data_IF_166178039008
#
_entry.id   IF_166178039008
#
_cell.length_a   1.000
_cell.length_b   1.000
_cell.length_c   1.000
_cell.angle_alpha   90.00
_cell.angle_beta   90.00
_cell.angle_gamma   90.00
#
_symmetry.space_group_name_H-M   'P 1'
#
loop_
_entity.id
_entity.type
_entity.pdbx_description
1 polymer ?
#
# COMPACT_ATOMS: atom_id res chain seq x y z
N UNK A 1 -17.44 27.78 -9.67
CA UNK A 1 -17.56 26.34 -10.77
C UNK A 1 -15.62 25.64 -10.66
N UNK A 2 -15.01 26.40 -11.85
CA UNK A 2 -13.66 26.57 -11.69
C UNK A 2 -12.86 25.76 -10.04
N UNK A 3 -12.67 26.48 -9.44
CA UNK A 3 -12.09 26.56 -8.47
C UNK A 3 -12.82 25.21 -7.23
N UNK A 4 -13.53 24.97 -7.51
CA UNK A 4 -14.23 23.40 -6.61
C UNK A 4 -13.92 22.09 -7.75
N UNK A 5 -13.76 22.05 -8.82
CA UNK A 5 -13.02 21.15 -9.70
C UNK A 5 -11.56 20.98 -9.33
N UNK A 6 -11.10 22.40 -9.51
CA UNK A 6 -9.60 22.08 -8.99
C UNK A 6 -9.04 21.37 -7.62
N UNK A 7 -9.78 21.93 -6.82
CA UNK A 7 -10.14 21.15 -5.36
C UNK A 7 -10.29 19.64 -5.43
N UNK A 8 -11.33 19.25 -5.71
CA UNK A 8 -11.49 18.17 -6.01
C UNK A 8 -10.41 17.43 -6.75
N UNK A 9 -10.05 18.12 -8.16
CA UNK A 9 -8.67 17.17 -8.88
C UNK A 9 -7.61 16.91 -7.96
N UNK A 10 -7.01 18.02 -6.89
CA UNK A 10 -6.03 18.09 -6.51
C UNK A 10 -6.60 16.65 -5.16
N UNK A 11 -7.52 17.22 -4.60
CA UNK A 11 -7.96 15.70 -3.53
C UNK A 11 -7.73 13.99 -4.10
N UNK A 12 -8.32 14.17 -5.46
CA UNK A 12 -8.48 12.53 -5.87
C UNK A 12 -7.01 12.36 -6.52
N UNK A 13 -5.99 13.39 -6.99
CA UNK A 13 -4.64 13.62 -7.04
C UNK A 13 -3.86 12.83 -6.12
N UNK A 14 -3.88 13.46 -5.00
CA UNK A 14 -3.33 13.17 -3.51
C UNK A 14 -3.63 11.88 -3.01
N UNK A 15 -4.96 11.46 -3.32
CA UNK A 15 -5.25 9.94 -3.18
C UNK A 15 -4.86 8.98 -3.78
N UNK A 16 -4.26 9.41 -4.99
CA UNK A 16 -4.24 8.35 -5.61
C UNK A 16 -2.74 8.12 -5.86
N UNK A 17 -1.95 9.39 -5.37
CA UNK A 17 -0.63 9.16 -4.86
C UNK A 17 -0.39 7.94 -3.87
N UNK A 18 -1.13 8.76 -2.87
CA UNK A 18 -0.67 7.79 -1.64
C UNK A 18 -1.20 6.07 -2.15
N UNK A 19 -2.20 5.98 -2.79
CA UNK A 19 -2.54 4.87 -2.97
C UNK A 19 -1.33 3.83 -4.11
N UNK A 20 -0.91 4.55 -5.17
CA UNK A 20 0.68 4.22 -5.52
C UNK A 20 1.50 4.08 -4.91
N UNK A 21 1.89 4.94 -3.74
CA UNK A 21 2.94 4.80 -2.79
C UNK A 21 2.89 3.30 -1.73
N UNK A 22 1.55 3.25 -1.61
CA UNK A 22 1.35 2.01 -0.36
C UNK A 22 1.23 1.07 -1.14
N UNK A 23 0.88 0.73 -2.50
CA UNK A 23 1.83 -0.20 -3.46
C UNK A 23 2.89 -0.51 -4.08
N UNK A 24 3.22 0.22 -4.02
CA UNK A 24 4.98 0.30 -4.33
C UNK A 24 5.36 -0.21 -2.64
N UNK A 25 5.04 -0.08 -1.75
CA UNK A 25 5.95 -0.35 -0.71
C UNK A 25 5.28 -1.47 -0.54
N UNK A 26 4.29 -1.96 -0.52
CA UNK A 26 3.57 -3.63 -0.96
C UNK A 26 4.39 -4.42 -1.25
N UNK A 27 4.22 -3.85 -2.90
CA UNK A 27 4.94 -5.18 -4.13
C UNK A 27 6.72 -5.21 -3.44
N UNK A 28 7.22 -4.06 -2.93
CA UNK A 28 8.87 -4.04 -2.45
C UNK A 28 8.65 -4.96 -1.51
N UNK A 29 8.08 -4.99 -0.37
CA UNK A 29 7.98 -6.24 0.61
C UNK A 29 7.68 -7.53 0.42
N UNK A 30 6.75 -7.53 -0.82
CA UNK A 30 6.52 -9.07 -1.47
C UNK A 30 7.30 -9.63 -2.10
N UNK A 31 8.51 -8.74 -2.60
CA UNK A 31 9.24 -8.88 -4.16
C UNK A 31 10.46 -9.19 -3.72
N UNK A 32 11.13 -8.22 -2.85
CA UNK A 32 12.43 -7.42 -2.58
C UNK A 32 12.59 -7.67 -0.58
N UNK A 33 11.87 -7.94 0.06
CA UNK A 33 12.09 -7.22 1.28
C UNK A 33 12.44 -8.91 2.14
N UNK A 34 13.48 -8.77 3.20
CA UNK A 34 13.74 -9.57 3.85
C UNK A 34 13.56 -9.88 5.43
N UNK A 35 12.87 -10.82 5.83
CA UNK A 35 12.78 -10.67 7.48
C UNK A 35 13.86 -10.33 8.27
N UNK A 36 15.22 -10.41 7.96
CA UNK A 36 16.56 -10.36 8.22
C UNK A 36 17.36 -8.82 8.25
N UNK A 37 16.72 -8.11 7.16
CA UNK A 37 16.82 -7.12 6.98
C UNK A 37 17.03 -5.98 8.28
N UNK A 38 18.15 -5.42 8.80
CA UNK A 38 18.12 -4.31 9.93
C UNK A 38 16.77 -3.52 9.95
N UNK A 39 15.85 -3.03 11.65
CA UNK A 39 14.89 -2.52 11.42
C UNK A 39 13.79 -2.82 10.24
N UNK A 40 14.03 -2.73 9.07
CA UNK A 40 13.19 -2.74 8.41
C UNK A 40 12.42 -4.41 8.12
N UNK A 41 13.12 -5.55 8.46
CA UNK A 41 12.65 -7.28 8.67
C UNK A 41 11.15 -6.76 9.23
N UNK A 42 11.72 -6.41 11.10
CA UNK A 42 10.67 -6.57 11.90
C UNK A 42 9.63 -5.77 11.99
N UNK A 43 10.22 -4.74 11.35
CA UNK A 43 9.08 -3.74 11.36
C UNK A 43 8.07 -3.65 10.39
N UNK A 44 8.02 -3.99 9.27
CA UNK A 44 7.13 -4.23 8.36
C UNK A 44 6.84 -5.33 7.36
N UNK A 45 8.28 -5.73 7.35
CA UNK A 45 8.39 -7.32 6.00
C UNK A 45 7.62 -8.71 6.94
N UNK A 46 8.38 -8.87 8.34
CA UNK A 46 7.82 -10.10 9.08
C UNK A 46 6.02 -10.02 9.43
N UNK A 47 5.66 -8.36 10.11
CA UNK A 47 4.31 -8.61 9.78
C UNK A 47 3.58 -9.01 8.66
N UNK A 48 4.17 -8.67 7.15
CA UNK A 48 3.79 -8.72 5.99
C UNK A 48 3.69 -9.99 5.60
N UNK A 49 4.43 -10.60 5.72
CA UNK A 49 4.81 -12.06 5.37
C UNK A 49 3.95 -12.78 6.20
N UNK A 50 3.58 -12.48 7.79
CA UNK A 50 2.66 -13.08 8.75
C UNK A 50 1.39 -12.98 7.84
N UNK A 51 1.08 -11.93 7.49
CA UNK A 51 -0.67 -11.63 7.03
C UNK A 51 -0.91 -12.06 5.79
N UNK A 52 0.31 -12.27 4.63
CA UNK A 52 -0.04 -13.60 3.55
C UNK A 52 -0.17 -14.81 4.03
N UNK A 53 0.61 -15.42 5.29
CA UNK A 53 0.38 -16.41 5.67
C UNK A 53 -1.12 -16.12 6.13
N UNK A 54 -1.23 -15.89 6.90
CA UNK A 54 -3.15 -16.05 7.76
C UNK A 54 -3.70 -13.98 7.65
N UNK A 55 -4.36 -13.92 6.55
CA UNK A 55 -4.86 -12.36 6.16
C UNK A 55 -5.73 -11.81 7.72
N UNK A 56 -6.40 -12.74 8.34
CA UNK A 56 -7.49 -12.78 9.57
C UNK A 56 -6.59 -12.16 10.88
N UNK A 57 -5.22 -12.42 10.97
CA UNK A 57 -4.15 -12.00 11.83
C UNK A 57 -4.20 -10.80 12.64
N UNK A 58 -4.39 -10.05 11.19
CA UNK A 58 -4.50 -8.51 11.69
C UNK A 58 -5.27 -7.57 11.66
N UNK A 59 -6.70 -8.39 11.74
CA UNK A 59 -8.10 -8.17 12.09
C UNK A 59 -7.80 -7.79 14.06
N UNK A 60 -7.53 -8.67 14.71
CA UNK A 60 -7.13 -8.66 16.00
C UNK A 60 -6.14 -7.33 16.17
N UNK A 61 -5.37 -7.01 15.76
CA UNK A 61 -4.25 -5.83 15.98
C UNK A 61 -5.06 -4.67 15.78
N UNK A 62 -4.32 -3.75 16.56
CA UNK A 62 -4.66 -2.25 16.81
C UNK A 62 -4.48 -1.34 15.79
N UNK A 63 -5.06 -0.08 15.86
CA UNK A 63 -4.44 0.91 15.10
C UNK A 63 -3.19 1.11 14.73
N UNK A 64 -2.62 1.58 16.17
CA UNK A 64 -1.79 1.68 16.13
C UNK A 64 -0.44 0.44 15.71
N UNK A 65 -0.52 -0.82 15.92
CA UNK A 65 0.35 -1.62 15.75
C UNK A 65 0.30 -1.77 14.27
N UNK A 66 -0.83 -1.55 13.77
CA UNK A 66 -0.84 -1.85 12.34
C UNK A 66 0.17 -0.49 11.15
N UNK A 67 -0.38 0.70 12.15
CA UNK A 67 -0.04 2.16 11.20
C UNK A 67 1.24 2.56 11.53
N UNK A 68 1.84 1.90 12.87
CA UNK A 68 2.76 3.33 13.21
C UNK A 68 4.16 3.37 12.01
N UNK A 69 4.43 2.24 11.15
CA UNK A 69 5.36 2.37 10.31
C UNK A 69 4.81 2.99 9.65
N UNK A 70 3.63 2.99 9.10
CA UNK A 70 3.21 4.22 7.73
C UNK A 70 3.74 5.56 8.47
N UNK A 71 3.24 5.95 9.64
CA UNK A 71 3.16 7.15 10.00
C UNK A 71 4.63 7.70 10.14
N UNK A 72 5.35 7.03 10.79
CA UNK A 72 6.62 7.26 10.56
C UNK A 72 7.28 7.67 9.37
N UNK A 73 7.39 6.45 8.75
CA UNK A 73 7.46 6.83 7.06
C UNK A 73 6.96 8.20 6.26
N UNK A 74 5.57 8.38 6.05
CA UNK A 74 4.74 9.32 5.55
C UNK A 74 4.95 10.90 6.13
N UNK A 75 5.05 10.63 7.58
CA UNK A 75 5.64 12.24 8.24
C UNK A 75 6.78 12.20 8.90
N UNK A 76 7.87 11.44 7.99
CA UNK A 76 9.30 11.39 8.28
C UNK A 76 9.52 12.05 7.13
N UNK A 77 9.24 11.78 5.74
CA UNK A 77 9.37 12.61 4.49
C UNK A 77 8.89 13.84 4.31
N UNK A 78 7.69 14.04 5.42
CA UNK A 78 6.80 15.37 5.01
C UNK A 78 7.87 16.22 6.20
N UNK A 79 8.75 15.72 7.25
CA UNK A 79 9.71 16.48 8.01
C UNK A 79 10.85 16.89 7.61
N UNK A 80 11.68 15.54 6.74
CA UNK A 80 12.77 15.87 5.88
C UNK A 80 12.56 16.91 4.56
N UNK A 81 11.44 17.22 3.98
CA UNK A 81 11.06 17.93 3.08
C UNK A 81 10.64 19.30 3.88
N UNK A 82 10.34 19.36 5.10
CA UNK A 82 9.84 20.93 5.82
C UNK A 82 11.68 21.10 5.94
N UNK A 83 12.54 20.45 6.72
CA UNK A 83 14.19 21.03 6.91
C UNK A 83 14.60 21.38 6.20
N UNK A 84 14.37 21.14 4.24
CA UNK A 84 15.56 21.00 3.23
C UNK A 84 14.83 22.34 2.52
N UNK A 85 13.17 22.70 3.00
CA UNK A 85 12.90 23.29 2.20
C UNK A 85 11.75 25.03 2.64
N UNK A 86 11.92 24.71 3.90
CA UNK A 86 11.24 25.72 4.62
C UNK A 86 9.78 25.43 4.60
N UNK A 87 9.20 24.91 3.95
CA UNK A 87 7.89 24.68 3.77
C UNK A 87 7.42 23.15 3.64
N UNK A 88 5.96 23.36 3.87
CA UNK A 88 5.11 22.10 3.61
C UNK A 88 4.24 22.29 2.58
N UNK A 89 4.12 21.82 1.56
CA UNK A 89 2.65 21.54 0.94
C UNK A 89 1.68 20.87 1.09
N UNK A 90 0.46 21.65 0.99
CA UNK A 90 -0.86 20.98 1.84
C UNK A 90 -1.24 19.49 0.94
N UNK A 91 -0.22 19.13 -0.15
CA UNK A 91 -0.67 18.30 -1.08
C UNK A 91 0.21 16.68 -0.32
N UNK A 92 1.46 16.93 0.46
CA UNK A 92 2.08 16.36 0.93
C UNK A 92 1.66 15.84 2.24
N UNK A 93 0.92 16.85 2.85
CA UNK A 93 0.09 16.77 4.11
C UNK A 93 -0.57 15.66 3.78
N UNK A 94 -1.60 16.15 2.60
CA UNK A 94 -2.97 15.07 2.49
C UNK A 94 -2.81 13.47 2.02
N UNK A 95 -1.31 13.48 1.13
CA UNK A 95 -0.63 12.24 0.57
C UNK A 95 -0.20 11.73 2.10
N UNK A 96 0.37 12.26 3.07
CA UNK A 96 0.75 11.53 4.43
C UNK A 96 -0.34 11.18 5.40
N UNK A 97 -1.75 12.49 5.32
CA UNK A 97 -3.15 11.59 5.96
C UNK A 97 -3.74 10.29 5.68
N UNK A 98 -3.52 10.36 4.20
CA UNK A 98 -4.37 8.91 3.42
C UNK A 98 -3.49 7.84 3.84
N UNK A 99 -2.10 8.01 3.59
CA UNK A 99 -1.29 7.10 3.27
C UNK A 99 -0.80 6.50 4.59
N UNK A 100 -0.59 7.15 5.95
CA UNK A 100 -0.22 6.71 7.19
C UNK A 100 -1.93 5.48 7.54
N UNK A 101 -2.93 5.88 7.07
CA UNK A 101 -4.23 5.61 7.29
C UNK A 101 -4.20 4.12 6.21
N UNK A 102 -3.55 3.89 5.49
CA UNK A 102 -3.62 3.00 3.99
C UNK A 102 -3.95 1.48 4.73
N UNK A 103 -3.46 1.42 6.19
CA UNK A 103 -3.43 -0.32 6.68
C UNK A 103 -4.51 -0.46 7.32
N UNK A 104 -5.27 0.44 7.86
CA UNK A 104 -6.69 0.16 8.15
C UNK A 104 -7.38 0.01 7.38
N UNK A 105 -7.54 0.73 6.22
CA UNK A 105 -8.12 0.19 5.09
C UNK A 105 -8.09 -1.24 4.65
N UNK A 106 -6.77 -1.42 4.87
CA UNK A 106 -6.43 -3.13 4.53
C UNK A 106 -6.91 -3.90 5.58
N UNK A 107 -6.56 -3.61 6.45
CA UNK A 107 -7.32 -4.32 7.65
C UNK A 107 -8.66 -4.43 7.16
N UNK A 108 -9.95 -3.52 7.23
CA UNK A 108 -10.97 -3.72 6.92
C UNK A 108 -11.05 -4.35 5.61
N UNK A 109 -10.83 -4.98 4.68
CA UNK A 109 -10.84 -5.50 3.39
C UNK A 109 -10.51 -7.44 4.36
N UNK A 110 -10.00 -7.72 4.88
CA UNK A 110 -9.79 -9.09 5.76
C UNK A 110 -11.25 -9.13 6.45
N UNK A 111 -12.11 -7.77 6.76
CA UNK A 111 -13.28 -8.06 7.93
C UNK A 111 -14.74 -8.32 7.22
N UNK A 112 -15.08 -9.61 7.68
CA UNK A 112 -16.57 -9.64 7.41
C UNK A 112 -17.50 -7.94 7.46
N UNK A 113 -18.55 -8.16 6.71
CA UNK A 113 -19.80 -7.03 7.04
C UNK A 113 -20.03 -6.72 8.86
N UNK A 114 -20.00 -7.76 9.56
CA UNK A 114 -20.43 -7.33 10.70
C UNK A 114 -19.50 -7.33 11.41
N UNK A 115 -18.21 -7.41 11.36
CA UNK A 115 -16.74 -7.21 11.69
C UNK A 115 -16.33 -5.70 11.81
N UNK A 116 -17.25 -4.73 11.09
CA UNK A 116 -16.69 -3.34 10.52
C UNK A 116 -17.42 -2.35 10.96
N UNK A 117 -17.63 -0.65 10.98
CA UNK A 117 -18.42 -0.42 11.04
C UNK A 117 -19.35 0.10 9.55
N UNK A 118 -20.24 0.18 9.54
CA UNK A 118 -21.46 0.48 8.84
C UNK A 118 -21.13 1.32 7.48
N UNK A 119 -20.44 2.26 7.89
CA UNK A 119 -20.01 3.45 7.02
C UNK A 119 -18.64 3.46 6.09
N UNK A 120 -17.86 2.18 6.72
CA UNK A 120 -16.69 1.73 6.28
C UNK A 120 -17.42 0.55 4.74
N UNK A 121 -18.43 -0.43 4.88
CA UNK A 121 -19.30 -0.98 3.97
C UNK A 121 -19.69 -0.38 2.72
N UNK A 122 -20.13 1.02 3.24
CA UNK A 122 -20.88 2.03 2.55
C UNK A 122 -19.71 2.26 1.37
N UNK A 123 -18.30 2.87 2.03
CA UNK A 123 -17.38 3.43 1.30
C UNK A 123 -17.19 2.28 -0.07
N UNK A 124 -16.98 1.02 1.05
CA UNK A 124 -16.61 0.37 -0.06
C UNK A 124 -17.56 -0.14 -1.09
N UNK A 125 -18.45 -0.35 -0.86
CA UNK A 125 -19.73 -0.36 -1.86
C UNK A 125 -19.67 0.43 -2.96
N UNK A 126 -19.77 1.37 -2.11
CA UNK A 126 -19.16 2.92 -3.09
C UNK A 126 -18.17 3.06 -4.04
N UNK A 127 -16.86 1.76 -3.73
CA UNK A 127 -16.03 2.08 -4.38
C UNK A 127 -14.97 3.11 -4.35
N UNK A 128 -15.18 3.77 -2.91
CA UNK A 128 -14.02 5.31 -2.52
C UNK A 128 -12.71 4.16 -1.70
N UNK A 129 -12.66 3.27 -0.97
CA UNK A 129 -11.97 2.43 -0.54
C UNK A 129 -11.99 1.14 -0.90
N UNK A 130 -11.05 0.28 -1.16
CA UNK A 130 -10.61 -1.08 -1.66
C UNK A 130 -11.96 -1.56 -0.90
N UNK A 131 -12.33 -3.04 -1.64
CA UNK A 131 -13.04 -3.73 -0.81
C UNK A 131 -12.70 -5.51 -0.66
N UNK A 132 -13.12 -6.04 -0.17
CA UNK A 132 -12.48 -7.55 0.29
C UNK A 132 -12.56 -8.07 -1.15
N UNK A 133 -13.08 -8.31 -2.01
CA UNK A 133 -13.07 -9.14 -3.05
C UNK A 133 -11.85 -8.35 -4.25
N UNK A 134 -11.80 -7.01 -4.06
CA UNK A 134 -10.61 -6.99 -5.11
C UNK A 134 -9.24 -6.90 -4.08
N UNK A 135 -9.38 -6.86 -3.13
CA UNK A 135 -8.15 -6.98 -2.09
C UNK A 135 -7.87 -8.78 -2.06
N UNK A 136 -9.19 -9.33 -1.94
CA UNK A 136 -8.24 -11.30 -2.46
C UNK A 136 -7.78 -11.49 -3.80
N UNK A 137 -7.74 -10.25 -4.93
CA UNK A 137 -7.20 -10.48 -6.06
C UNK A 137 -5.71 -10.42 -5.86
N UNK A 138 -5.06 -9.90 -4.58
CA UNK A 138 -3.63 -10.17 -4.12
C UNK A 138 -3.30 -11.06 -3.14
N UNK A 139 -4.09 -11.97 -2.68
CA UNK A 139 -4.40 -13.21 -1.84
C UNK A 139 -4.21 -14.24 -3.15
N UNK A 140 -4.61 -14.22 -4.39
CA UNK A 140 -4.69 -15.52 -4.91
C UNK A 140 -3.65 -15.52 -5.48
N UNK A 141 -2.97 -16.98 -6.01
CA UNK A 141 -1.41 -16.97 -6.61
C UNK A 141 -0.97 -16.55 -7.63
N UNK A 142 -0.50 -16.70 -8.18
CA UNK A 142 1.45 -16.52 -7.55
C UNK A 142 1.55 -14.60 -6.62
N UNK A 143 0.28 -14.24 -6.08
CA UNK A 143 0.15 -12.82 -4.96
C UNK A 143 1.28 -11.95 -6.10
N UNK A 144 1.28 -11.67 -7.67
CA UNK A 144 2.13 -11.28 -8.17
C UNK A 144 0.89 -9.45 -8.87
N UNK A 145 0.33 -9.37 -8.29
CA UNK A 145 -0.82 -8.16 -8.59
C UNK A 145 -1.44 -7.44 -7.15
N UNK A 146 -2.15 -6.42 -8.00
CA UNK A 146 -3.15 -5.89 -6.97
C UNK A 146 -2.76 -5.27 -5.48
N UNK A 147 -1.25 -4.60 -5.58
CA UNK A 147 -0.81 -4.54 -4.58
C UNK A 147 -1.33 -3.06 -3.65
N UNK A 148 -2.12 -2.22 -4.64
CA UNK A 148 -2.36 -1.02 -4.14
C UNK A 148 -3.63 -1.29 -3.30
N UNK A 149 -3.28 -0.85 -1.71
CA UNK A 149 -4.60 -1.70 -0.46
C UNK A 149 -5.76 -0.45 -0.14
N UNK A 150 -5.70 1.14 -0.94
CA UNK A 150 -6.63 2.05 -0.32
C UNK A 150 -7.76 2.10 -1.19
N UNK A 151 -7.63 2.01 -2.42
CA UNK A 151 -8.45 2.25 -3.61
C UNK A 151 -8.62 1.49 -4.75
N UNK A 152 -10.02 1.06 -4.75
CA UNK A 152 -10.23 0.04 -5.75
C UNK A 152 -9.72 0.58 -7.36
N UNK A 153 -8.80 2.05 -7.45
CA UNK A 153 -9.08 2.22 -9.01
C UNK A 153 -7.82 1.54 -9.64
N UNK A 154 -6.34 1.95 -9.16
CA UNK A 154 -5.00 1.97 -9.18
C UNK A 154 -4.76 0.50 -9.78
N UNK A 155 -5.15 -0.38 -9.02
CA UNK A 155 -4.39 -1.99 -9.78
C UNK A 155 -5.13 -2.31 -10.62
N UNK A 156 -6.60 -2.17 -10.85
CA UNK A 156 -7.09 -2.75 -12.42
C UNK A 156 -5.95 -2.04 -13.95
N UNK A 157 -5.80 -0.89 -13.60
CA UNK A 157 -5.00 -0.14 -14.74
C UNK A 157 -3.20 -0.74 -14.20
N UNK A 158 -2.47 -0.50 -13.57
CA UNK A 158 -1.26 -1.09 -12.94
C UNK A 158 -0.99 -2.35 -13.73
N UNK A 159 -2.14 -3.47 -12.88
CA UNK A 159 -1.88 -5.10 -13.54
C UNK A 159 -2.23 -4.85 -15.09
N UNK A 160 -3.18 -4.40 -15.97
CA UNK A 160 -3.14 -4.62 -17.38
C UNK A 160 -1.72 -3.70 -18.12
N UNK A 161 -1.21 -3.30 -17.50
CA UNK A 161 -0.49 -2.93 -17.66
C UNK A 161 1.53 -3.34 -17.63
N UNK A 162 0.86 -4.37 -16.88
CA UNK A 162 1.84 -5.38 -16.29
C UNK A 162 3.11 -4.04 -15.55
N UNK A 163 2.87 -3.47 -15.12
CA UNK A 163 3.47 -2.03 -14.16
C UNK A 163 4.89 -3.17 -12.84
N UNK A 164 4.04 -3.98 -12.59
CA UNK A 164 4.73 -4.40 -11.38
C UNK A 164 6.20 -5.27 -12.28
N UNK A 165 5.67 -6.01 -13.12
CA UNK A 165 6.71 -7.27 -14.04
C UNK A 165 7.60 -6.18 -14.46
N UNK A 166 7.33 -4.83 -15.29
CA UNK A 166 7.85 -3.70 -15.83
C UNK A 166 9.33 -3.31 -14.66
N UNK A 167 8.71 -3.04 -13.41
CA UNK A 167 9.45 -2.59 -12.54
C UNK A 167 10.70 -3.04 -12.12
N UNK A 168 10.32 -4.86 -11.67
CA UNK A 168 10.83 -5.83 -11.59
C UNK A 168 12.15 -6.48 -13.20
N UNK A 169 11.79 -6.08 -14.11
CA UNK A 169 13.04 -5.85 -15.18
C UNK A 169 13.46 -4.90 -15.12
N UNK A 170 13.26 -3.53 -15.38
CA UNK A 170 14.26 -2.20 -14.66
C UNK A 170 15.17 -2.52 -13.79
N UNK A 171 14.75 -2.84 -12.30
CA UNK A 171 15.30 -3.44 -10.96
C UNK A 171 16.38 -3.76 -11.92
N UNK A 172 16.16 -5.37 -11.87
CA UNK A 172 16.96 -6.41 -12.59
C UNK A 172 17.91 -6.04 -13.29
N UNK A 173 17.96 -5.13 -14.44
CA UNK A 173 18.87 -4.76 -15.52
C UNK A 173 19.67 -3.73 -14.94
N UNK A 174 19.30 -2.63 -14.28
CA UNK A 174 20.44 -1.69 -13.80
C UNK A 174 20.82 -2.22 -12.47
N UNK A 175 20.13 -2.91 -11.77
CA UNK A 175 21.26 -3.34 -10.47
C UNK A 175 21.25 -4.88 -10.29
N UNK A 176 21.10 -5.63 -11.03
CA UNK A 176 21.40 -7.26 -11.06
C UNK A 176 20.52 -7.84 -10.08
N UNK A 177 19.34 -7.05 -9.87
CA UNK A 177 18.73 -7.77 -7.92
C UNK A 177 17.59 -8.56 -8.26
N UNK A 178 16.83 -9.17 -8.91
CA UNK A 178 16.08 -10.26 -9.15
C UNK A 178 15.04 -10.38 -7.74
N UNK A 179 13.62 -10.45 -8.37
CA UNK A 179 12.75 -10.44 -7.00
C UNK A 179 12.83 -11.53 -6.58
N UNK A 180 12.64 -11.86 -5.48
CA UNK A 180 12.76 -13.07 -4.48
C UNK A 180 12.11 -14.42 -5.27
N UNK A 181 10.83 -14.04 -5.34
CA UNK A 181 10.29 -15.88 -6.36
C UNK A 181 10.90 -16.32 -7.33
N UNK A 182 11.68 -15.18 -8.23
CA UNK A 182 12.72 -15.98 -9.37
C UNK A 182 14.03 -16.24 -8.58
N UNK A 183 14.58 -15.93 -7.66
CA UNK A 183 15.24 -16.89 -6.80
C UNK A 183 15.09 -18.29 -6.00
N UNK A 184 14.15 -18.25 -5.78
CA UNK A 184 13.32 -19.42 -5.28
C UNK A 184 13.50 -20.63 -6.65
N UNK A 185 12.55 -20.09 -7.69
CA UNK A 185 12.46 -21.17 -8.93
C UNK A 185 13.99 -21.45 -9.60
N UNK A 186 15.06 -20.56 -9.41
CA UNK A 186 16.10 -21.03 -9.69
C UNK A 186 17.36 -21.85 -8.60
N UNK A 187 16.90 -22.24 -7.54
CA UNK A 187 17.57 -23.04 -5.80
C UNK A 187 16.71 -24.30 -6.39
N UNK A 188 15.50 -24.43 -7.14
CA UNK A 188 15.05 -25.73 -6.96
C UNK A 188 14.97 -26.09 -8.77
#
# INVERSE_FOLDING_TARGET
MMQVLYIIAWLVSGYLIADLISGITHWWMDRYGKEEMPIVGPAVVEINTMHHANPRRMISRSYWYLSKSAWVFSWGICGIWYLVFDNLPWQMIWVAVVGSNGNIVHQWTHMFENEKPRIVTWMQKLRIIQNPAQHATHHTKPEERAYCIITPWLNPILDKNRFWFRLENIIEYLFGVPPNTRLQDLNN
#
